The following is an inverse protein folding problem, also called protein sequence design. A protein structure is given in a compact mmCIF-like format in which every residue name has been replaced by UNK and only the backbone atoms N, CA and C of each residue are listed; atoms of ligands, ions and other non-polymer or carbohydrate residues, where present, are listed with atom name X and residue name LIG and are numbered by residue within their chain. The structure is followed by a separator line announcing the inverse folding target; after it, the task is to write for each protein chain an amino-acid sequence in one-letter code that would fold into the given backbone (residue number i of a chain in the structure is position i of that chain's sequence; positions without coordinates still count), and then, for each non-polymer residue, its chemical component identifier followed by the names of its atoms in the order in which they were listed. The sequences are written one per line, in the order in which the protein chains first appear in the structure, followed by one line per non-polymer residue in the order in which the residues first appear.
data_IF_793825280477
#
_entry.id   IF_793825280477
#
_cell.length_a   1.000
_cell.length_b   1.000
_cell.length_c   1.000
_cell.angle_alpha   90.00
_cell.angle_beta   90.00
_cell.angle_gamma   90.00
#
_symmetry.space_group_name_H-M   'P 1'
#
loop_
_entity.id
_entity.type
_entity.pdbx_description
1 polymer ?
#
# COMPACT_ATOMS: atom_id res chain seq x y z
N UNK A 1 -28.36 36.03 -23.95
CA UNK A 1 -26.95 37.25 -23.32
C UNK A 1 -25.76 35.97 -23.63
N UNK A 2 -24.71 36.87 -24.52
CA UNK A 2 -23.40 36.44 -24.95
C UNK A 2 -23.07 35.74 -25.69
N UNK A 3 -22.62 35.64 -26.87
CA UNK A 3 -21.43 34.61 -27.40
C UNK A 3 -19.81 34.57 -26.67
N UNK A 4 -19.45 33.71 -26.80
CA UNK A 4 -17.88 32.97 -26.93
C UNK A 4 -17.63 32.27 -28.24
N UNK A 5 -16.80 32.31 -28.66
CA UNK A 5 -16.31 31.97 -30.38
C UNK A 5 -14.61 31.83 -29.54
N UNK A 6 -14.13 30.21 -29.72
CA UNK A 6 -12.34 30.31 -30.17
C UNK A 6 -12.56 29.10 -30.92
N UNK A 7 -12.33 28.46 -32.08
CA UNK A 7 -11.48 28.53 -33.18
C UNK A 7 -10.20 27.84 -32.73
N UNK A 8 -10.04 26.52 -33.24
CA UNK A 8 -8.64 26.32 -34.02
C UNK A 8 -7.10 26.01 -33.28
N UNK A 9 -7.32 24.48 -33.50
CA UNK A 9 -5.76 24.08 -33.50
C UNK A 9 -5.23 22.65 -33.72
N UNK A 10 -5.17 22.08 -35.28
CA UNK A 10 -5.04 20.91 -35.20
C UNK A 10 -2.84 21.35 -35.91
N UNK A 11 -2.81 20.53 -35.51
CA UNK A 11 -1.00 20.22 -36.10
C UNK A 11 -0.80 18.86 -35.85
N UNK A 12 -0.66 17.68 -37.00
CA UNK A 12 -0.55 16.90 -37.15
C UNK A 12 0.42 16.65 -37.98
N UNK A 13 1.57 15.97 -37.19
CA UNK A 13 3.11 14.95 -38.29
C UNK A 13 2.83 13.55 -38.27
N UNK A 14 2.82 13.34 -39.37
CA UNK A 14 2.88 11.84 -40.11
C UNK A 14 4.88 11.36 -40.30
N UNK A 15 4.76 10.38 -39.87
CA UNK A 15 5.53 9.32 -40.64
C UNK A 15 7.23 9.47 -40.86
N UNK A 16 8.20 8.53 -40.39
CA UNK A 16 8.96 7.69 -40.97
C UNK A 16 9.54 6.49 -40.48
N UNK A 17 9.13 5.34 -41.21
CA UNK A 17 9.71 4.08 -40.96
C UNK A 17 11.59 4.42 -41.76
N UNK A 18 12.05 3.47 -41.31
CA UNK A 18 13.55 3.40 -41.94
C UNK A 18 13.40 1.60 -41.37
N UNK A 19 13.37 1.09 -42.14
CA UNK A 19 13.68 -0.09 -42.13
C UNK A 19 15.62 -0.30 -42.95
N UNK A 20 16.59 -0.90 -42.56
CA UNK A 20 17.83 -1.02 -42.98
C UNK A 20 18.73 -2.05 -42.16
N UNK A 21 18.67 -3.00 -42.93
CA UNK A 21 19.95 -4.41 -43.06
C UNK A 21 20.87 -4.34 -42.26
N UNK A 22 21.14 -5.43 -41.40
CA UNK A 22 22.10 -6.27 -41.76
C UNK A 22 23.62 -5.79 -41.74
N UNK A 23 24.82 -6.23 -40.53
CA UNK A 23 25.98 -7.03 -40.44
C UNK A 23 27.00 -6.07 -41.13
N UNK A 24 27.99 -5.82 -40.69
CA UNK A 24 29.65 -6.47 -40.19
C UNK A 24 30.40 -6.08 -40.09
N UNK A 25 31.41 -6.85 -39.54
CA UNK A 25 32.51 -6.72 -38.38
C UNK A 25 33.40 -5.84 -38.10
N UNK A 26 33.83 -5.71 -37.00
CA UNK A 26 35.33 -5.58 -36.50
C UNK A 26 36.24 -4.45 -36.61
N UNK A 27 35.65 -3.35 -35.87
CA UNK A 27 36.71 -2.51 -35.96
C UNK A 27 38.10 -1.61 -34.83
N UNK A 28 38.30 -2.39 -33.74
CA UNK A 28 39.05 -2.46 -32.86
C UNK A 28 39.59 -1.17 -32.34
N UNK A 29 39.64 -0.79 -31.05
CA UNK A 29 40.44 -0.02 -30.23
C UNK A 29 39.56 1.04 -29.51
N UNK A 30 38.95 0.58 -28.26
CA UNK A 30 39.34 1.85 -27.06
C UNK A 30 39.42 0.83 -25.92
N UNK A 31 40.77 1.63 -25.21
CA UNK A 31 41.05 2.24 -24.30
C UNK A 31 40.30 1.92 -22.68
N UNK A 32 41.33 1.88 -21.98
CA UNK A 32 40.49 1.45 -20.68
C UNK A 32 40.29 2.32 -20.06
N UNK A 33 38.87 2.53 -20.06
CA UNK A 33 37.87 3.55 -19.36
C UNK A 33 38.94 3.11 -17.66
N UNK A 34 38.73 4.75 -17.29
CA UNK A 34 39.05 5.21 -15.94
C UNK A 34 37.72 3.86 -15.05
N UNK A 35 38.31 3.76 -14.26
CA UNK A 35 37.26 3.22 -12.62
C UNK A 35 36.47 4.33 -12.36
N UNK A 36 35.57 4.44 -12.74
CA UNK A 36 34.52 5.46 -12.05
C UNK A 36 33.85 4.35 -11.78
N UNK A 37 33.55 4.53 -10.34
CA UNK A 37 32.50 3.73 -9.57
C UNK A 37 30.89 4.32 -10.57
N UNK A 38 30.53 3.64 -11.33
CA UNK A 38 29.42 3.90 -12.20
C UNK A 38 28.55 2.86 -11.27
N UNK A 39 27.78 3.39 -10.34
CA UNK A 39 26.54 2.53 -9.64
C UNK A 39 25.94 1.76 -10.99
N UNK A 40 26.39 0.73 -10.97
CA UNK A 40 25.69 -0.23 -11.76
C UNK A 40 24.38 -0.94 -11.09
N UNK A 41 23.27 -0.68 -10.27
CA UNK A 41 22.43 -0.63 -9.42
C UNK A 41 22.03 -2.20 -10.29
N UNK A 42 22.19 -2.90 -9.91
CA UNK A 42 21.50 -4.63 -10.85
C UNK A 42 20.21 -4.88 -9.69
N UNK A 43 19.47 -3.34 -9.23
CA UNK A 43 18.14 -3.68 -8.69
C UNK A 43 16.97 -3.70 -9.53
N UNK A 44 16.03 -4.47 -9.39
CA UNK A 44 14.97 -3.97 -9.82
C UNK A 44 14.03 -3.34 -8.73
N UNK A 45 13.70 -1.74 -9.29
CA UNK A 45 12.80 -1.10 -8.49
C UNK A 45 11.76 -1.77 -7.82
N UNK A 46 11.28 -1.57 -6.39
CA UNK A 46 9.91 -2.93 -6.32
C UNK A 46 9.11 -1.45 -5.99
N UNK A 47 8.09 -1.82 -7.18
CA UNK A 47 6.67 -1.00 -7.28
C UNK A 47 5.37 -1.49 -6.21
N UNK A 48 5.86 -2.01 -5.16
CA UNK A 48 4.69 -2.05 -3.97
C UNK A 48 4.68 -1.10 -3.51
N UNK A 49 3.45 -0.98 -3.12
CA UNK A 49 3.31 0.29 -2.37
C UNK A 49 3.57 0.41 -0.73
N UNK A 50 3.74 -0.41 0.15
CA UNK A 50 4.46 -0.51 1.32
C UNK A 50 5.88 -1.50 1.38
N UNK A 51 6.86 -1.34 1.28
CA UNK A 51 7.97 -1.85 1.42
C UNK A 51 8.66 -2.10 2.76
N UNK A 52 8.67 -3.57 3.16
CA UNK A 52 9.41 -3.80 4.33
C UNK A 52 11.09 -3.61 4.46
N UNK A 53 11.13 -2.76 5.33
CA UNK A 53 12.91 -2.35 5.46
C UNK A 53 13.99 -3.41 5.38
N UNK A 54 13.30 -4.84 5.95
CA UNK A 54 13.88 -6.35 6.01
C UNK A 54 14.07 -6.67 4.66
N UNK A 55 13.14 -6.07 3.64
CA UNK A 55 13.67 -6.53 1.83
C UNK A 55 14.43 -5.93 1.41
N UNK A 56 14.43 -4.44 2.06
CA UNK A 56 15.30 -3.44 0.86
C UNK A 56 17.15 -4.22 1.12
N UNK A 57 17.66 -4.02 0.01
CA UNK A 57 18.55 -4.80 -0.63
C UNK A 57 20.11 -4.20 0.18
N UNK A 58 21.17 -4.53 0.59
CA UNK A 58 22.15 -4.39 1.60
C UNK A 58 22.66 -2.70 2.08
N UNK A 59 22.63 -2.17 0.45
CA UNK A 59 23.33 -0.80 0.46
C UNK A 59 22.10 0.50 0.31
N UNK A 60 20.90 0.03 -0.33
CA UNK A 60 19.39 0.89 0.16
C UNK A 60 18.88 0.51 1.66
N UNK A 61 19.27 -0.77 2.19
CA UNK A 61 19.09 -0.82 3.59
C UNK A 61 19.64 -0.07 4.53
N UNK A 62 20.91 -0.22 4.50
CA UNK A 62 22.37 0.85 4.99
C UNK A 62 21.96 1.93 5.56
N UNK A 63 21.75 3.20 3.87
CA UNK A 63 21.61 4.22 3.81
C UNK A 63 20.05 4.49 4.87
N UNK A 64 18.78 4.15 4.26
CA UNK A 64 17.40 3.83 5.17
C UNK A 64 17.95 4.00 6.35
N UNK A 65 18.88 3.13 7.46
CA UNK A 65 19.03 2.30 8.46
C UNK A 65 19.50 4.11 9.14
N UNK A 66 20.81 4.75 8.24
CA UNK A 66 21.55 5.80 8.95
C UNK A 66 20.48 7.12 8.70
N UNK A 67 19.58 7.28 8.26
CA UNK A 67 18.36 8.28 7.60
C UNK A 67 17.69 8.27 9.08
N UNK A 68 16.86 6.73 9.05
CA UNK A 68 16.16 6.37 10.45
C UNK A 68 17.13 7.26 11.75
N UNK A 69 17.79 6.28 11.74
CA UNK A 69 18.43 6.77 13.12
C UNK A 69 19.11 8.04 13.28
N UNK A 70 19.22 9.23 12.64
CA UNK A 70 19.76 10.20 12.85
C UNK A 70 18.98 11.11 12.17
N UNK A 71 17.97 11.37 12.01
CA UNK A 71 17.01 12.15 11.59
C UNK A 71 17.33 12.98 10.06
N UNK A 72 18.01 11.60 8.83
CA UNK A 72 18.00 11.93 7.74
C UNK A 72 19.65 11.77 7.78
N UNK A 73 19.90 10.74 6.34
CA UNK A 73 21.21 10.56 5.69
C UNK A 73 21.66 11.60 4.73
N UNK A 74 23.16 11.97 4.79
CA UNK A 74 23.56 13.21 4.19
C UNK A 74 25.19 12.79 2.91
N UNK A 75 25.31 12.90 2.26
CA UNK A 75 26.14 11.95 1.12
C UNK A 75 26.95 13.09 0.15
N UNK A 76 28.05 13.10 -0.71
CA UNK A 76 28.13 14.10 -1.53
C UNK A 76 28.46 13.34 -2.75
N UNK A 77 27.78 11.45 -2.50
CA UNK A 77 27.87 10.26 -3.50
C UNK A 77 25.94 10.68 -3.89
N UNK A 78 25.50 9.54 -5.11
CA UNK A 78 24.92 9.34 -5.42
C UNK A 78 23.95 8.35 -4.33
N UNK A 79 22.85 8.27 -3.58
CA UNK A 79 22.01 7.49 -2.81
C UNK A 79 21.72 6.06 -3.54
N UNK A 80 21.94 4.87 -3.16
CA UNK A 80 21.67 3.91 -3.36
C UNK A 80 19.95 3.67 -3.09
N UNK A 81 19.55 4.28 -2.37
CA UNK A 81 17.77 3.97 -1.81
C UNK A 81 17.26 4.17 -3.12
N UNK A 82 16.97 5.38 -3.68
CA UNK A 82 16.16 5.96 -4.55
C UNK A 82 16.00 5.24 -5.71
N UNK A 83 16.91 3.96 -6.16
CA UNK A 83 17.36 3.05 -7.20
C UNK A 83 16.62 1.81 -6.54
N UNK A 84 16.14 1.20 -5.69
CA UNK A 84 15.37 0.16 -4.97
C UNK A 84 13.94 0.40 -4.72
N UNK A 85 13.59 1.63 -4.14
CA UNK A 85 12.46 2.12 -3.68
C UNK A 85 11.46 2.98 -4.86
N UNK A 86 10.44 3.05 -5.33
CA UNK A 86 9.53 4.04 -5.87
C UNK A 86 9.30 5.22 -5.38
N UNK A 87 9.22 6.38 -5.91
CA UNK A 87 9.25 7.70 -4.73
C UNK A 87 7.57 7.35 -4.30
N UNK A 88 6.83 6.79 -4.66
CA UNK A 88 5.47 6.22 -4.05
C UNK A 88 5.07 5.77 -3.38
N UNK A 89 5.89 4.63 -2.70
CA UNK A 89 5.99 3.81 -1.62
C UNK A 89 6.54 3.89 -0.53
N UNK A 90 6.05 3.57 0.68
CA UNK A 90 6.10 3.73 1.69
C UNK A 90 6.82 2.75 2.38
N UNK A 91 8.06 3.06 3.58
CA UNK A 91 8.93 1.82 4.07
C UNK A 91 8.41 1.48 5.27
N UNK A 92 8.28 0.40 5.82
CA UNK A 92 7.83 -0.15 7.28
C UNK A 92 8.85 -0.84 7.92
N UNK A 93 8.75 -0.66 9.04
CA UNK A 93 10.05 -0.78 9.47
C UNK A 93 9.16 -0.74 11.73
N UNK A 94 9.82 -1.87 11.75
CA UNK A 94 9.10 -2.59 13.05
C UNK A 94 7.62 -2.72 13.40
N UNK A 95 6.61 -2.09 12.57
CA UNK A 95 5.54 -2.05 12.20
C UNK A 95 4.98 -0.85 12.21
N UNK A 96 5.89 0.40 12.30
CA UNK A 96 5.63 1.72 11.56
C UNK A 96 5.94 2.27 10.04
N UNK A 97 5.77 3.38 9.53
CA UNK A 97 5.22 3.03 8.61
C UNK A 97 5.67 4.48 8.00
N UNK A 98 6.92 4.33 7.29
CA UNK A 98 7.59 5.97 6.67
C UNK A 98 7.60 6.73 4.89
N UNK A 99 7.13 7.22 5.02
CA UNK A 99 7.24 8.49 3.53
C UNK A 99 8.47 9.05 3.82
N UNK A 100 9.24 8.65 2.46
CA UNK A 100 10.68 9.07 2.40
C UNK A 100 11.06 10.38 1.36
N UNK A 101 11.71 11.21 1.51
CA UNK A 101 12.03 12.18 0.43
C UNK A 101 13.26 12.03 0.19
N UNK A 102 14.06 12.62 -0.87
CA UNK A 102 15.02 12.96 -1.57
C UNK A 102 15.36 14.83 -1.48
N UNK A 103 15.87 15.54 -0.14
CA UNK A 103 16.52 16.69 -0.23
C UNK A 103 18.02 16.96 -0.97
N UNK A 104 18.14 17.67 -2.07
CA UNK A 104 19.33 17.77 -2.91
C UNK A 104 19.83 19.02 -3.15
N UNK A 105 20.76 19.54 -2.58
CA UNK A 105 21.40 20.73 -2.38
C UNK A 105 22.94 20.77 -2.71
N UNK A 106 23.04 21.97 -3.92
CA UNK A 106 24.19 21.80 -4.68
C UNK A 106 24.78 20.25 -5.20
N UNK A 107 26.11 20.20 -3.87
CA UNK A 107 26.72 19.02 -4.34
C UNK A 107 26.16 17.61 -3.53
N UNK A 108 25.49 17.63 -2.32
CA UNK A 108 25.01 16.87 -1.69
C UNK A 108 23.60 16.29 -1.54
N UNK A 109 23.20 15.24 -1.49
CA UNK A 109 21.88 14.72 -1.30
C UNK A 109 21.54 14.08 -0.34
N UNK A 110 20.79 14.78 0.87
CA UNK A 110 19.82 14.28 1.96
C UNK A 110 18.53 13.62 1.93
N UNK A 111 18.67 11.68 1.88
CA UNK A 111 17.33 11.22 2.45
C UNK A 111 16.82 11.47 3.88
N UNK A 112 15.75 11.61 3.78
CA UNK A 112 14.81 11.90 4.99
C UNK A 112 13.33 10.68 5.42
N UNK A 113 13.42 10.55 6.48
CA UNK A 113 12.09 9.69 6.75
C UNK A 113 11.24 10.11 7.37
N UNK A 114 9.75 10.12 7.41
CA UNK A 114 8.84 10.98 7.95
C UNK A 114 8.02 9.48 8.68
N UNK A 115 6.86 9.85 9.49
CA UNK A 115 6.39 8.95 10.07
C UNK A 115 4.87 9.27 9.21
N UNK A 116 4.61 8.16 9.27
CA UNK A 116 3.41 8.25 7.72
C UNK A 116 2.26 7.56 8.54
N UNK A 117 0.53 7.44 8.13
CA UNK A 117 -0.12 6.28 7.89
C UNK A 117 -0.40 5.96 6.49
N UNK A 118 0.10 4.83 6.04
CA UNK A 118 -0.56 4.58 4.55
C UNK A 118 -1.72 4.65 4.67
N UNK A 119 -2.40 4.85 2.82
CA UNK A 119 -3.66 4.43 2.84
C UNK A 119 -3.98 3.52 1.94
N UNK A 120 -5.04 2.34 1.85
CA UNK A 120 -4.44 1.50 1.37
C UNK A 120 -5.59 2.07 -0.16
N UNK A 121 -5.16 1.72 -1.57
CA UNK A 121 -5.64 2.31 -2.51
C UNK A 121 -7.57 1.68 -2.54
N UNK A 122 -7.68 0.74 -2.00
CA UNK A 122 -9.33 0.02 -2.30
C UNK A 122 -9.97 0.59 -0.70
N UNK A 123 -11.34 0.00 -0.71
CA UNK A 123 -11.66 -0.45 0.86
C UNK A 123 -11.14 -1.26 1.62
N UNK A 124 -11.11 -1.42 2.90
CA UNK A 124 -11.26 -2.20 3.62
C UNK A 124 -12.69 -3.13 4.28
N UNK A 125 -12.94 -4.05 3.89
CA UNK A 125 -14.68 -4.23 3.75
C UNK A 125 -14.72 -5.12 5.12
N UNK A 126 -15.91 -5.09 5.35
CA UNK A 126 -16.49 -5.64 6.93
C UNK A 126 -17.78 -6.45 6.03
N UNK A 127 -17.75 -7.58 6.28
CA UNK A 127 -18.60 -8.66 5.87
C UNK A 127 -19.38 -8.92 7.33
N UNK A 128 -20.59 -9.06 7.11
CA UNK A 128 -21.33 -9.68 8.80
C UNK A 128 -22.14 -11.03 8.42
N UNK A 129 -21.80 -11.55 9.22
CA UNK A 129 -22.00 -13.28 9.22
C UNK A 129 -23.03 -13.66 10.21
N UNK A 130 -24.47 -13.75 9.93
CA UNK A 130 -25.16 -14.28 11.04
C UNK A 130 -25.14 -15.71 11.17
N UNK A 131 -24.67 -16.61 12.24
CA UNK A 131 -24.25 -17.27 13.05
C UNK A 131 -25.69 -17.98 13.60
N UNK A 132 -26.53 -17.38 13.77
CA UNK A 132 -27.44 -18.01 14.23
C UNK A 132 -28.76 -18.22 14.10
N UNK A 133 -29.47 -19.14 14.17
CA UNK A 133 -31.04 -19.69 13.43
C UNK A 133 -31.77 -18.89 13.17
N UNK A 134 -31.78 -17.44 13.73
CA UNK A 134 -32.87 -16.18 12.96
C UNK A 134 -32.16 -14.93 12.57
N UNK A 135 -33.36 -14.71 11.89
CA UNK A 135 -32.45 -13.17 11.37
C UNK A 135 -32.49 -11.71 12.14
N UNK A 136 -31.28 -11.88 12.40
CA UNK A 136 -31.27 -10.18 12.80
C UNK A 136 -30.97 -8.99 12.87
N UNK A 137 -31.40 -7.91 13.26
CA UNK A 137 -31.04 -6.85 12.86
C UNK A 137 -29.31 -6.45 13.55
N UNK A 138 -28.23 -5.80 13.28
CA UNK A 138 -26.92 -5.15 13.69
C UNK A 138 -26.89 -3.82 13.87
N UNK A 139 -26.88 -3.32 14.38
CA UNK A 139 -26.19 -1.70 14.51
C UNK A 139 -24.81 -2.05 14.82
N UNK A 140 -23.94 -1.32 13.83
CA UNK A 140 -22.11 -1.32 13.60
C UNK A 140 -21.35 0.06 13.47
N UNK A 141 -20.90 -0.10 14.64
CA UNK A 141 -19.87 1.04 14.86
C UNK A 141 -18.24 0.88 14.87
N UNK A 142 -17.38 1.56 14.00
CA UNK A 142 -16.16 1.26 13.76
C UNK A 142 -15.38 2.31 14.27
N UNK A 143 -14.74 2.23 15.09
CA UNK A 143 -13.32 3.25 15.91
C UNK A 143 -12.01 3.09 15.55
N UNK A 144 -11.65 4.30 15.51
CA UNK A 144 -9.20 4.18 15.21
C UNK A 144 -9.27 3.69 16.48
N UNK A 145 -7.95 3.77 17.11
CA UNK A 145 -7.30 3.92 18.11
C UNK A 145 -7.37 4.79 18.98
N UNK A 146 -7.56 6.18 18.21
CA UNK A 146 -7.89 7.35 19.20
C UNK A 146 -9.29 7.85 19.37
N UNK A 147 -10.51 6.91 19.41
CA UNK A 147 -11.87 6.92 19.73
C UNK A 147 -12.48 7.63 18.97
N UNK A 148 -12.05 8.10 17.81
CA UNK A 148 -13.08 8.51 16.56
C UNK A 148 -13.93 7.77 15.89
N UNK A 149 -15.19 7.79 15.62
CA UNK A 149 -16.02 6.83 14.63
C UNK A 149 -15.51 7.08 13.53
N UNK A 150 -15.17 6.07 12.81
CA UNK A 150 -14.85 6.22 11.00
C UNK A 150 -15.53 5.78 10.35
N UNK A 151 -16.93 5.15 11.09
CA UNK A 151 -17.61 4.36 10.13
C UNK A 151 -19.29 3.89 11.35
N UNK A 152 -20.34 4.58 11.15
CA UNK A 152 -21.68 3.53 11.65
C UNK A 152 -22.46 3.48 10.53
N UNK A 153 -22.99 2.09 11.15
CA UNK A 153 -24.17 1.65 9.96
C UNK A 153 -25.48 1.02 11.22
N UNK A 154 -26.65 1.44 10.95
CA UNK A 154 -27.52 1.18 12.12
C UNK A 154 -28.86 0.50 10.79
N UNK A 155 -29.55 -0.26 11.81
CA UNK A 155 -30.49 -1.17 11.04
C UNK A 155 -30.19 -2.28 9.87
N UNK A 156 -28.85 -2.80 10.18
CA UNK A 156 -28.41 -3.98 8.96
C UNK A 156 -29.26 -5.20 9.21
N UNK A 157 -30.23 -5.71 8.54
CA UNK A 157 -31.01 -7.15 8.39
C UNK A 157 -30.03 -8.00 8.12
N UNK A 158 -29.57 -9.23 8.60
CA UNK A 158 -28.81 -10.20 8.08
C UNK A 158 -29.37 -11.31 8.60
N UNK A 159 -29.96 -11.82 7.86
CA UNK A 159 -30.17 -13.52 7.49
C UNK A 159 -29.32 -14.33 8.00
N UNK A 160 -29.86 -15.81 8.53
CA UNK A 160 -29.04 -17.08 9.16
C UNK A 160 -27.86 -17.85 8.20
N UNK A 161 -26.54 -17.72 7.83
CA UNK A 161 -25.57 -18.21 6.85
C UNK A 161 -25.98 -19.23 6.14
N UNK A 162 -26.61 -20.17 7.02
CA UNK A 162 -26.93 -21.71 6.18
C UNK A 162 -28.60 -21.24 5.27
N UNK A 163 -29.12 -19.93 5.69
CA UNK A 163 -30.29 -19.86 4.45
C UNK A 163 -29.72 -18.74 3.35
N UNK A 164 -28.89 -18.22 3.19
CA UNK A 164 -28.07 -17.31 2.13
C UNK A 164 -27.28 -18.03 1.45
N UNK A 165 -27.03 -16.92 0.06
CA UNK A 165 -25.63 -17.31 -0.38
C UNK A 165 -24.88 -16.57 -0.17
N UNK A 166 -23.80 -16.88 0.06
CA UNK A 166 -22.61 -16.14 0.83
C UNK A 166 -22.20 -14.62 -0.37
N UNK A 167 -22.88 -14.31 -1.77
CA UNK A 167 -22.70 -13.16 -2.14
C UNK A 167 -24.15 -12.92 -1.75
N UNK A 168 -24.86 -12.73 -0.89
CA UNK A 168 -26.03 -12.05 -0.69
C UNK A 168 -25.50 -11.22 0.87
N UNK A 169 -24.35 -12.01 1.65
CA UNK A 169 -24.13 -11.79 2.74
C UNK A 169 -24.12 -10.07 2.51
N UNK A 170 -24.06 -8.98 3.46
CA UNK A 170 -24.08 -7.83 3.90
C UNK A 170 -22.22 -7.23 3.49
N UNK A 171 -22.09 -6.52 2.76
CA UNK A 171 -20.57 -6.29 2.65
C UNK A 171 -20.45 -4.21 2.83
N UNK A 172 -19.88 -4.39 3.99
CA UNK A 172 -19.58 -2.93 4.50
C UNK A 172 -18.17 -2.41 4.06
N UNK A 173 -18.15 -1.35 3.25
CA UNK A 173 -17.29 -0.76 2.83
C UNK A 173 -16.43 0.16 4.15
N UNK A 174 -15.67 0.22 4.84
CA UNK A 174 -15.00 0.81 5.98
C UNK A 174 -14.44 1.94 6.20
N UNK A 175 -12.75 1.87 6.00
CA UNK A 175 -12.33 2.52 5.72
C UNK A 175 -10.96 2.50 4.59
N UNK A 176 -9.92 2.63 4.43
CA UNK A 176 -8.86 2.95 3.83
C UNK A 176 -7.70 3.31 4.32
N UNK A 177 -7.60 3.29 5.70
CA UNK A 177 -6.46 3.28 6.06
C UNK A 177 -5.74 1.71 6.62
N UNK A 178 -4.46 2.09 6.99
CA UNK A 178 -3.75 0.61 7.84
C UNK A 178 -3.66 1.39 9.20
N UNK A 179 -4.50 0.42 10.01
CA UNK A 179 -4.73 0.98 11.47
C UNK A 179 -5.30 -0.47 12.16
N UNK A 180 -5.48 -0.44 13.32
CA UNK A 180 -6.21 -1.63 14.69
C UNK A 180 -7.23 -0.72 14.93
N UNK A 181 -8.40 -1.43 14.16
CA UNK A 181 -10.24 -0.57 14.73
C UNK A 181 -10.74 -1.27 15.50
N UNK A 182 -11.51 -1.01 16.34
CA UNK A 182 -12.15 -1.82 17.15
C UNK A 182 -13.81 -1.72 16.65
N UNK A 183 -14.45 -2.91 16.65
CA UNK A 183 -15.75 -2.90 15.97
C UNK A 183 -16.87 -3.25 17.37
N UNK A 184 -17.51 -2.00 17.34
CA UNK A 184 -19.02 -2.60 18.57
C UNK A 184 -20.43 -2.85 17.55
N UNK A 185 -20.78 -3.95 18.13
CA UNK A 185 -22.24 -4.23 17.47
C UNK A 185 -23.07 -4.34 18.65
N UNK A 186 -24.28 -3.77 17.99
CA UNK A 186 -25.47 -4.22 18.76
C UNK A 186 -26.84 -4.97 18.53
N UNK A 187 -26.85 -6.18 18.79
CA UNK A 187 -27.79 -7.63 17.71
C UNK A 187 -29.05 -7.11 18.47
N UNK A 188 -30.10 -6.63 17.53
CA UNK A 188 -31.81 -6.66 17.88
C UNK A 188 -31.88 -5.90 19.10
N UNK A 189 -30.96 -4.54 19.09
CA UNK A 189 -31.04 -3.78 20.69
C UNK A 189 -30.32 -3.77 22.04
N UNK A 190 -29.82 -5.47 21.55
CA UNK A 190 -28.55 -5.82 22.79
C UNK A 190 -26.94 -5.46 22.19
N UNK A 191 -26.24 -4.69 23.26
CA UNK A 191 -25.12 -4.41 23.07
C UNK A 191 -24.03 -5.94 23.23
N UNK A 192 -23.13 -6.01 22.01
CA UNK A 192 -22.28 -6.92 22.56
C UNK A 192 -20.76 -6.45 22.93
N UNK A 193 -19.73 -7.34 23.04
CA UNK A 193 -18.48 -6.96 23.93
C UNK A 193 -17.80 -6.36 22.26
N UNK A 194 -17.38 -4.97 21.81
CA UNK A 194 -16.34 -4.65 20.58
C UNK A 194 -15.15 -5.94 20.99
N UNK A 195 -14.86 -6.37 19.57
CA UNK A 195 -13.69 -6.79 19.38
C UNK A 195 -12.95 -5.99 18.13
N UNK A 196 -11.21 -6.49 17.88
CA UNK A 196 -10.40 -5.62 17.20
C UNK A 196 -10.40 -6.24 15.71
N UNK A 197 -10.25 -5.41 15.31
CA UNK A 197 -9.64 -5.52 13.48
C UNK A 197 -8.29 -4.89 12.91
N UNK A 198 -7.14 -5.83 13.38
CA UNK A 198 -6.33 -5.00 12.49
C UNK A 198 -6.02 -5.53 10.97
N UNK A 199 -5.68 -4.12 10.06
CA UNK A 199 -5.49 -3.82 9.22
C UNK A 199 -3.82 -3.64 9.06
N UNK A 200 -3.96 -5.06 8.31
CA UNK A 200 -1.89 -4.87 8.02
C UNK A 200 -1.58 -4.81 6.71
N UNK A 201 -0.28 -4.65 6.23
CA UNK A 201 -0.01 -5.24 4.25
C UNK A 201 0.10 -6.47 4.34
N UNK A 202 -0.06 -7.25 5.32
CA UNK A 202 -0.19 -8.72 5.71
C UNK A 202 -1.70 -8.90 5.37
N UNK A 203 -2.50 -8.39 5.96
CA UNK A 203 -4.42 -9.05 5.73
C UNK A 203 -4.95 -7.97 6.52
N UNK A 204 -6.29 -8.30 6.52
CA UNK A 204 -7.34 -7.90 7.23
C UNK A 204 -7.60 -6.75 6.54
N UNK A 205 -7.56 -6.20 5.28
CA UNK A 205 -8.21 -5.93 4.18
C UNK A 205 -9.88 -6.26 4.02
N UNK A 206 -10.11 -7.68 4.07
CA UNK A 206 -11.28 -8.14 4.25
C UNK A 206 -11.08 -8.60 6.21
N UNK A 207 -12.50 -8.49 6.40
CA UNK A 207 -12.43 -9.31 7.73
C UNK A 207 -14.44 -9.63 7.77
N UNK A 208 -14.33 -10.60 8.89
CA UNK A 208 -15.68 -10.82 8.73
C UNK A 208 -16.22 -10.83 10.39
N UNK A 209 -17.44 -10.07 10.83
CA UNK A 209 -18.04 -9.89 12.20
C UNK A 209 -18.89 -10.97 11.77
N UNK A 210 -18.46 -12.50 12.53
CA UNK A 210 -19.32 -13.27 13.27
C UNK A 210 -20.34 -13.14 14.48
N UNK A 211 -21.92 -13.10 14.28
CA UNK A 211 -22.76 -12.63 15.00
C UNK A 211 -23.39 -14.04 15.39
N UNK A 212 -23.17 -14.04 16.80
CA UNK A 212 -23.83 -15.06 17.42
C UNK A 212 -24.89 -15.18 18.17
N UNK A 213 -25.24 -15.79 19.08
CA UNK A 213 -27.09 -15.41 20.16
C UNK A 213 -26.03 -15.05 21.70
N UNK A 214 -24.48 -15.13 21.38
CA UNK A 214 -23.94 -14.74 23.00
C UNK A 214 -23.26 -13.36 22.71
N UNK A 215 -22.71 -13.57 21.53
CA UNK A 215 -21.48 -12.51 21.04
C UNK A 215 -21.31 -12.22 19.42
N UNK A 216 -20.29 -11.00 19.33
CA UNK A 216 -19.77 -11.05 18.22
C UNK A 216 -18.18 -11.12 18.21
N UNK A 217 -17.65 -11.99 17.22
CA UNK A 217 -16.27 -11.72 17.00
C UNK A 217 -15.67 -11.60 15.41
N UNK A 218 -14.29 -10.78 15.39
CA UNK A 218 -14.14 -10.70 14.30
C UNK A 218 -12.94 -11.22 13.72
N UNK A 219 -13.46 -11.87 12.39
CA UNK A 219 -12.43 -12.92 11.48
C UNK A 219 -11.62 -12.08 10.76
N UNK A 220 -9.87 -12.40 10.91
CA UNK A 220 -9.76 -11.78 9.64
C UNK A 220 -8.96 -12.43 8.74
N UNK A 221 -9.17 -12.39 7.61
CA UNK A 221 -8.24 -12.88 6.20
C UNK A 221 -7.23 -12.42 6.12
N UNK A 222 -6.02 -13.33 6.40
CA UNK A 222 -4.60 -13.07 5.47
C UNK A 222 -4.46 -13.45 4.80
N UNK A 223 -4.60 -12.35 3.89
CA UNK A 223 -4.51 -12.87 2.37
C UNK A 223 -3.09 -11.76 2.19
N UNK A 224 -1.92 -12.17 1.84
CA UNK A 224 -0.59 -11.03 1.64
C UNK A 224 -1.13 -10.45 0.51
N UNK A 225 -0.75 -8.86 0.57
CA UNK A 225 -1.74 -8.60 -0.24
C UNK A 225 -0.38 -7.62 -1.08
N UNK A 226 0.80 -7.82 -0.74
CA UNK A 226 2.04 -7.45 -1.50
C UNK A 226 3.38 -8.20 -1.37
N UNK A 227 3.83 -8.42 -2.43
CA UNK A 227 5.37 -9.54 -1.76
C UNK A 227 6.44 -9.40 -3.08
N UNK A 228 6.91 -8.15 -2.83
CA UNK A 228 8.44 -7.96 -3.63
C UNK A 228 9.75 -9.08 -2.78
N UNK A 229 9.16 -10.53 -3.33
CA UNK A 229 10.26 -11.35 -2.92
C UNK A 229 10.81 -11.97 -4.72
N UNK A 230 10.05 -11.69 -5.24
CA UNK A 230 11.17 -12.44 -6.22
C UNK A 230 11.70 -11.05 -6.88
N UNK A 231 13.16 -10.61 -7.10
CA UNK A 231 14.06 -11.53 -7.72
C UNK A 231 15.19 -10.70 -7.19
N UNK A 232 15.76 -10.56 -5.62
CA UNK A 232 17.30 -10.27 -5.54
C UNK A 232 17.54 -11.42 -4.63
N UNK A 233 17.60 -12.39 -5.71
CA UNK A 233 18.88 -13.58 -5.92
C UNK A 233 20.10 -12.95 -6.76
N UNK A 234 21.33 -12.58 -5.63
CA UNK A 234 22.50 -12.55 -6.37
C UNK A 234 22.77 -13.60 -7.07
N UNK A 235 22.98 -14.03 -8.22
CA UNK A 235 24.20 -14.85 -8.26
C UNK A 235 25.43 -15.11 -8.19
#
# INVERSE_FOLDING_TARGET
MNRRRFLGGACGIVSAIAAGCLGELERTGSSPTDGGDDLDPNFEQCDDYIIPYSMLPDEPQAEAQRALENDGYETDDELWFPHAVAPTSVVENDGDYYEWEIEREEATSKLRFEETTPTWPGTNDLEVVNETDEPVVVDIVVRDEADNTIFEEAGVEVEPDDEIDVTERPELAVSNEYATFEVAATVDGDPRAPDSWPVTRTGGTQARLHVTEEDVAVEVDHVAVHTCREEYTSE
#
